data_IF_314871161671
#
_entry.id   IF_314871161671
#
_cell.length_a   1.000
_cell.length_b   1.000
_cell.length_c   1.000
_cell.angle_alpha   90.00
_cell.angle_beta   90.00
_cell.angle_gamma   90.00
#
_symmetry.space_group_name_H-M   'P 1'
#
loop_
_entity.id
_entity.type
_entity.pdbx_description
1 polymer ?
#
# COMPACT_ATOMS: atom_id res chain seq x y z
N UNK A 1 -15.53 -7.88 45.56
CA UNK A 1 -15.92 -7.93 44.77
C UNK A 1 -15.69 -7.84 43.44
N UNK A 2 -15.40 -8.79 42.84
CA UNK A 2 -14.47 -8.72 41.56
C UNK A 2 -14.20 -7.47 40.43
N UNK A 3 -12.88 -6.70 40.23
CA UNK A 3 -12.91 -6.07 39.23
C UNK A 3 -12.79 -7.46 37.93
N UNK A 4 -13.93 -7.21 37.36
CA UNK A 4 -13.96 -7.91 35.91
C UNK A 4 -12.87 -7.40 34.82
N UNK A 5 -12.08 -8.38 35.40
CA UNK A 5 -11.15 -8.13 34.03
C UNK A 5 -11.44 -8.25 32.56
N UNK A 6 -11.20 -6.88 31.93
CA UNK A 6 -11.28 -6.65 30.40
C UNK A 6 -10.63 -7.37 29.64
N UNK A 7 -10.79 -8.78 29.99
CA UNK A 7 -10.18 -9.19 28.52
C UNK A 7 -9.18 -9.05 27.07
N UNK A 8 -7.96 -9.29 26.74
CA UNK A 8 -7.78 -8.80 26.15
C UNK A 8 -8.35 -9.36 24.46
N UNK A 9 -9.17 -8.18 24.12
CA UNK A 9 -9.48 -8.71 22.70
C UNK A 9 -8.17 -7.67 22.32
N UNK A 10 -7.14 -8.53 21.23
CA UNK A 10 -6.28 -8.27 20.15
C UNK A 10 -7.57 -8.39 19.28
N UNK A 11 -7.32 -6.93 18.55
CA UNK A 11 -8.07 -6.43 17.35
C UNK A 11 -6.72 -7.46 16.01
N UNK A 12 -7.43 -8.63 15.97
CA UNK A 12 -6.56 -9.38 14.99
C UNK A 12 -7.00 -8.78 13.50
N UNK A 13 -6.24 -8.20 12.72
CA UNK A 13 -6.45 -8.46 11.21
C UNK A 13 -7.42 -9.25 10.93
N UNK A 14 -8.35 -9.06 9.55
CA UNK A 14 -8.77 -10.41 8.55
C UNK A 14 -7.93 -11.16 7.94
N UNK A 15 -6.82 -10.63 7.77
CA UNK A 15 -5.45 -11.12 6.94
C UNK A 15 -4.78 -12.44 8.09
N UNK A 16 -4.91 -12.22 9.76
CA UNK A 16 -4.35 -13.00 10.07
C UNK A 16 -5.64 -13.90 10.73
N UNK A 17 -6.85 -13.65 11.22
CA UNK A 17 -7.71 -14.24 10.91
C UNK A 17 -7.96 -14.81 9.37
N UNK A 18 -7.43 -15.10 8.66
CA UNK A 18 -7.71 -15.63 7.49
C UNK A 18 -6.77 -16.63 7.05
N UNK A 19 -5.68 -16.84 8.02
CA UNK A 19 -4.38 -17.49 7.64
C UNK A 19 -3.57 -16.90 7.14
N UNK A 20 -3.61 -15.83 6.64
CA UNK A 20 -2.84 -15.08 5.81
C UNK A 20 -1.28 -14.37 6.71
N UNK A 21 -0.25 -14.80 6.35
CA UNK A 21 1.15 -14.83 6.87
C UNK A 21 1.26 -13.24 7.03
N UNK A 22 1.31 -12.19 7.75
CA UNK A 22 1.65 -11.19 7.66
C UNK A 22 3.26 -10.37 6.58
N UNK A 23 3.56 -11.12 6.64
CA UNK A 23 4.67 -11.38 5.96
C UNK A 23 4.37 -11.54 4.03
N UNK A 24 2.86 -12.06 4.03
CA UNK A 24 2.47 -12.31 2.66
C UNK A 24 1.87 -10.87 2.04
N UNK A 25 1.19 -9.68 2.85
CA UNK A 25 0.92 -8.36 2.13
C UNK A 25 1.48 -7.36 3.34
N UNK A 26 2.61 -6.80 3.50
CA UNK A 26 3.26 -6.36 4.31
C UNK A 26 2.37 -4.66 4.11
N UNK A 27 1.41 -4.56 3.25
CA UNK A 27 0.98 -3.25 2.89
C UNK A 27 -0.45 -2.91 3.60
N UNK A 28 -0.81 -4.02 4.35
CA UNK A 28 -1.92 -3.86 5.11
C UNK A 28 -1.76 -3.99 6.58
N UNK A 29 -0.33 -3.38 7.18
CA UNK A 29 -0.51 -3.40 8.11
C UNK A 29 0.97 -1.64 7.86
N UNK A 30 1.76 -1.45 7.04
CA UNK A 30 2.55 -0.06 6.93
C UNK A 30 1.61 1.03 6.92
N UNK A 31 1.36 1.41 5.52
CA UNK A 31 0.94 2.59 5.37
C UNK A 31 1.82 3.74 4.50
N UNK A 32 3.40 3.22 4.43
CA UNK A 32 4.37 3.84 5.08
C UNK A 32 4.53 4.73 3.22
N UNK A 33 4.14 4.21 2.34
CA UNK A 33 4.13 4.59 0.71
C UNK A 33 3.09 6.04 0.37
N UNK A 34 1.74 5.79 1.29
CA UNK A 34 0.50 6.83 1.46
C UNK A 34 0.96 7.87 1.88
N UNK A 35 2.04 7.88 3.05
CA UNK A 35 2.29 8.91 4.12
C UNK A 35 3.40 9.27 3.57
N UNK A 36 4.32 9.44 2.19
CA UNK A 36 5.15 10.19 1.42
C UNK A 36 5.24 10.33 0.65
N UNK A 37 5.05 9.57 -0.61
CA UNK A 37 4.93 9.69 -1.76
C UNK A 37 3.87 11.05 -2.58
N UNK A 38 4.64 11.94 -3.11
CA UNK A 38 3.42 12.98 -3.85
C UNK A 38 2.92 11.73 -4.98
N UNK A 39 1.58 11.29 -4.83
CA UNK A 39 1.36 10.65 -5.71
C UNK A 39 0.86 11.63 -6.99
N UNK A 40 1.91 11.31 -8.32
CA UNK A 40 1.00 12.48 -9.04
C UNK A 40 1.21 11.52 -10.34
N UNK A 41 0.54 11.90 -11.14
CA UNK A 41 0.32 10.58 -12.25
C UNK A 41 -0.76 11.87 -13.73
N UNK A 42 -0.59 10.92 -14.57
CA UNK A 42 -1.65 11.87 -15.62
C UNK A 42 -3.24 11.98 -15.71
N UNK A 43 -3.64 13.50 -15.90
CA UNK A 43 -4.97 13.28 -15.82
C UNK A 43 -6.23 12.48 -16.80
N UNK A 44 -5.75 11.76 -17.70
CA UNK A 44 -6.50 11.03 -18.41
C UNK A 44 -6.59 9.74 -17.67
N UNK A 45 -6.14 9.65 -16.06
CA UNK A 45 -6.48 8.31 -15.58
C UNK A 45 -7.76 8.73 -14.96
N UNK A 46 -8.20 9.99 -14.53
CA UNK A 46 -8.93 10.71 -14.01
C UNK A 46 -10.66 10.16 -14.59
N UNK A 47 -11.56 9.84 -13.60
CA UNK A 47 -12.50 9.50 -13.80
C UNK A 47 -13.40 10.61 -14.48
N UNK A 48 -13.88 10.15 -15.69
CA UNK A 48 -15.07 11.27 -16.12
C UNK A 48 -15.33 10.57 -17.96
N UNK A 49 -15.78 11.46 -18.71
CA UNK A 49 -16.16 11.00 -20.20
C UNK A 49 -15.43 11.08 -20.56
N UNK A 50 -14.21 11.21 -20.71
CA UNK A 50 -13.08 10.60 -21.48
C UNK A 50 -12.37 9.52 -20.96
N UNK A 51 -13.04 8.62 -20.00
CA UNK A 51 -12.33 7.52 -19.61
C UNK A 51 -11.84 7.70 -18.08
N UNK A 52 -10.78 6.86 -18.05
CA UNK A 52 -9.96 6.83 -16.28
C UNK A 52 -11.01 6.33 -15.59
N UNK A 53 -10.19 5.97 -14.31
CA UNK A 53 -11.07 5.45 -12.84
C UNK A 53 -10.69 5.99 -11.40
N UNK A 54 -9.61 6.68 -11.27
CA UNK A 54 -9.68 7.40 -10.07
C UNK A 54 -10.32 8.23 -10.10
N UNK A 55 -11.11 8.46 -8.77
CA UNK A 55 -12.27 9.45 -8.26
C UNK A 55 -11.60 10.97 -8.17
N UNK A 56 -12.27 11.92 -9.56
CA UNK A 56 -11.97 13.16 -9.36
C UNK A 56 -12.19 14.05 -7.57
N UNK A 57 -13.04 13.30 -6.70
CA UNK A 57 -12.94 14.47 -5.31
C UNK A 57 -11.71 13.63 -4.95
N UNK A 58 -10.79 12.45 -4.94
CA UNK A 58 -9.71 12.66 -4.56
C UNK A 58 -8.94 13.47 -4.77
N UNK A 59 -8.81 13.94 -5.92
CA UNK A 59 -7.21 14.41 -6.59
C UNK A 59 -7.00 16.11 -6.46
N UNK A 60 -5.86 16.69 -6.86
CA UNK A 60 -5.68 17.97 -6.94
C UNK A 60 -5.03 17.96 -8.17
N UNK A 61 -5.72 19.24 -9.08
CA UNK A 61 -5.04 19.32 -10.18
C UNK A 61 -3.61 20.19 -9.64
N UNK A 62 -2.54 19.67 -10.63
CA UNK A 62 -1.57 20.26 -10.44
C UNK A 62 -0.99 21.00 -11.18
N UNK A 63 -0.90 20.62 -13.02
CA UNK A 63 -1.12 21.76 -13.94
C UNK A 63 -1.88 20.66 -15.19
N UNK A 64 -2.01 21.31 -16.65
CA UNK A 64 -3.19 20.94 -17.13
C UNK A 64 -3.16 19.38 -18.00
N UNK A 65 -1.73 18.65 -17.50
CA UNK A 65 -1.50 17.52 -18.08
C UNK A 65 -1.44 17.18 -16.50
N UNK A 66 -1.26 16.98 -15.31
CA UNK A 66 -0.98 16.59 -14.38
C UNK A 66 -2.20 16.58 -13.17
N UNK A 67 -2.27 15.68 -12.60
CA UNK A 67 -2.97 15.63 -11.17
C UNK A 67 -1.97 15.02 -10.18
N UNK A 68 -2.59 15.19 -9.00
CA UNK A 68 -2.25 14.36 -7.63
C UNK A 68 -2.88 13.68 -6.71
N UNK A 69 -2.49 12.56 -5.95
CA UNK A 69 -3.55 12.62 -5.09
C UNK A 69 -3.69 13.25 -3.92
N UNK A 70 -4.78 13.86 -3.20
CA UNK A 70 -4.88 14.53 -2.24
C UNK A 70 -4.41 14.52 -1.25
N UNK A 71 -3.96 15.31 -0.48
CA UNK A 71 -3.11 15.25 0.48
C UNK A 71 -1.70 14.73 0.63
N UNK A 72 -1.46 14.48 -0.57
CA UNK A 72 -0.02 14.32 -1.02
C UNK A 72 1.08 15.60 -1.84
N UNK A 73 0.35 16.65 -2.02
CA UNK A 73 1.09 17.56 -2.75
C UNK A 73 2.17 17.79 -2.62
N UNK A 74 2.60 17.95 -1.71
CA UNK A 74 4.00 18.73 -1.14
C UNK A 74 5.06 17.12 -1.40
N UNK A 75 4.41 16.52 -0.97
CA UNK A 75 5.71 15.02 -0.35
C UNK A 75 5.54 15.37 0.93
N UNK A 76 5.24 14.02 1.40
CA UNK A 76 5.94 13.66 3.37
C UNK A 76 4.22 13.75 3.59
N UNK A 77 3.08 13.83 3.00
CA UNK A 77 1.57 13.96 3.71
C UNK A 77 1.46 12.86 3.44
N UNK A 78 0.19 12.87 4.20
CA UNK A 78 -0.99 11.32 4.41
C UNK A 78 -1.84 11.47 3.32
N UNK A 79 -2.11 10.80 2.10
CA UNK A 79 -2.62 10.49 1.30
C UNK A 79 -4.54 10.20 2.27
N UNK A 80 -5.33 11.33 1.63
CA UNK A 80 -6.80 11.00 2.02
C UNK A 80 -7.62 9.94 1.66
N UNK A 81 -7.34 9.14 1.20
CA UNK A 81 -7.36 7.82 0.83
C UNK A 81 -7.47 6.65 2.00
N UNK A 82 -5.93 7.05 2.50
CA UNK A 82 -5.61 5.91 3.47
C UNK A 82 -6.17 6.01 4.48
N UNK A 83 -7.50 4.64 5.33
CA UNK A 83 -7.48 4.11 5.95
C UNK A 83 -6.97 3.67 6.96
N UNK A 84 -7.24 3.94 8.40
CA UNK A 84 -6.33 2.90 9.40
C UNK A 84 -5.40 4.27 9.76
N UNK A 85 -4.28 3.21 11.03
CA UNK A 85 -3.19 4.09 11.33
C UNK A 85 -1.85 3.22 11.00
N UNK A 86 -0.97 4.27 10.44
CA UNK A 86 0.17 4.10 10.25
C UNK A 86 0.85 3.23 10.78
N UNK A 87 2.04 2.37 10.40
CA UNK A 87 2.30 0.84 11.06
C UNK A 87 1.13 0.03 11.80
N UNK A 88 -0.50 0.15 11.69
CA UNK A 88 -1.43 -1.04 12.69
C UNK A 88 -1.70 -1.70 11.43
N UNK A 89 -1.82 -2.82 12.00
CA UNK A 89 -3.45 -3.96 11.24
C UNK A 89 -4.45 -3.04 10.64
N UNK A 90 -4.64 -3.42 9.59
CA UNK A 90 -6.14 -2.86 8.46
C UNK A 90 -5.78 -1.66 8.27
N UNK A 91 -4.78 -1.06 8.12
CA UNK A 91 -4.41 0.09 7.16
C UNK A 91 -4.89 0.03 5.65
N UNK A 92 -5.43 0.53 5.04
CA UNK A 92 -5.64 0.25 3.55
C UNK A 92 -5.93 1.20 2.38
N UNK A 93 -6.39 0.99 1.75
CA UNK A 93 -6.39 2.72 0.63
C UNK A 93 -7.93 1.93 0.39
N UNK A 94 -9.10 3.20 0.55
CA UNK A 94 -10.58 3.22 0.26
C UNK A 94 -10.62 3.24 -1.20
N UNK A 95 -9.36 3.25 -2.23
CA UNK A 95 -9.84 3.43 -3.34
C UNK A 95 -8.90 2.59 -4.12
N UNK A 96 -8.69 1.14 -3.30
CA UNK A 96 -7.61 0.16 -3.79
C UNK A 96 -7.83 -0.24 -5.64
N UNK A 97 -8.85 -0.58 -5.84
CA UNK A 97 -9.01 -0.79 -6.72
C UNK A 97 -9.09 -0.10 -7.94
N UNK A 98 -9.08 1.55 -7.51
CA UNK A 98 -9.38 2.90 -8.48
C UNK A 98 -8.31 3.65 -8.36
N UNK A 99 -6.59 2.65 -7.76
CA UNK A 99 -5.25 3.19 -7.33
C UNK A 99 -4.88 4.24 -9.02
N UNK A 100 -4.64 5.22 -9.28
CA UNK A 100 -3.58 5.78 -9.73
C UNK A 100 -2.42 4.92 -10.54
N UNK A 101 -1.83 4.94 -11.65
CA UNK A 101 -0.95 3.91 -11.91
C UNK A 101 0.43 3.69 -11.15
N UNK A 102 1.08 5.39 -10.67
CA UNK A 102 1.98 5.03 -9.73
C UNK A 102 1.91 4.71 -8.14
N UNK A 103 0.32 3.83 -7.96
CA UNK A 103 0.26 3.45 -6.94
C UNK A 103 0.06 1.80 -6.93
N UNK A 104 -0.13 1.80 -8.31
CA UNK A 104 -0.38 -0.12 -9.14
C UNK A 104 1.40 -0.47 -8.83
N UNK A 105 2.13 0.60 -9.55
CA UNK A 105 3.88 0.39 -10.33
C UNK A 105 4.67 0.33 -9.06
N UNK A 106 4.12 0.42 -7.88
CA UNK A 106 4.90 0.77 -6.46
C UNK A 106 5.25 -0.85 -5.79
N UNK A 107 6.29 -1.83 -6.33
CA UNK A 107 6.67 -3.07 -5.86
C UNK A 107 7.41 -2.93 -4.09
N UNK A 108 6.93 -3.84 -3.63
CA UNK A 108 7.51 -4.46 -2.15
C UNK A 108 8.50 -4.69 -2.33
N UNK A 109 9.14 -5.84 -3.08
CA UNK A 109 10.02 -6.56 -3.67
C UNK A 109 10.30 -6.15 -5.30
N UNK A 110 12.03 -6.40 -5.23
CA UNK A 110 12.36 -5.92 -6.45
C UNK A 110 12.29 -7.22 -7.27
N UNK A 111 12.80 -7.15 -8.75
CA UNK A 111 12.96 -8.56 -9.74
C UNK A 111 13.41 -9.62 -8.66
N UNK A 112 14.13 -9.72 -8.25
CA UNK A 112 15.57 -11.08 -7.67
C UNK A 112 14.61 -11.51 -6.39
N UNK A 113 13.42 -10.62 -5.35
CA UNK A 113 12.57 -11.37 -4.74
C UNK A 113 13.15 -10.44 -3.74
N UNK A 114 14.48 -9.53 -3.65
CA UNK A 114 15.00 -8.44 -2.30
C UNK A 114 14.02 -7.64 -2.37
N UNK A 115 13.68 -7.39 -0.72
CA UNK A 115 13.02 -6.08 -0.93
C UNK A 115 13.54 -4.97 -1.22
N UNK A 116 12.85 -4.04 -1.69
CA UNK A 116 12.70 -2.63 -2.60
C UNK A 116 13.66 -1.94 -1.16
N UNK A 117 14.74 -1.06 -2.08
CA UNK A 117 15.26 -0.04 -0.97
C UNK A 117 14.48 1.21 -0.57
N UNK A 118 13.97 1.46 -1.42
CA UNK A 118 12.32 2.37 -1.08
C UNK A 118 11.76 2.23 0.07
N UNK A 119 11.07 1.31 -0.47
CA UNK A 119 9.55 0.65 0.53
C UNK A 119 10.60 0.52 2.03
N UNK A 120 12.15 -0.30 1.96
CA UNK A 120 12.75 -0.55 3.67
C UNK A 120 13.03 0.98 4.22
N UNK A 121 13.34 1.67 2.97
CA UNK A 121 14.03 3.15 3.45
C UNK A 121 12.46 3.81 3.84
N UNK A 122 11.03 3.91 3.66
CA UNK A 122 9.92 4.32 4.58
C UNK A 122 9.36 3.44 5.36
N UNK A 123 9.66 2.65 5.52
CA UNK A 123 9.25 1.88 6.54
C UNK A 123 10.54 1.84 7.90
N UNK A 124 11.55 2.14 7.95
CA UNK A 124 12.46 2.27 8.93
C UNK A 124 11.97 3.42 9.11
N UNK A 125 11.94 4.45 8.57
CA UNK A 125 11.02 6.10 8.84
C UNK A 125 9.99 6.13 10.17
N UNK A 126 9.32 4.94 9.72
CA UNK A 126 8.16 4.87 11.03
C UNK A 126 8.68 3.93 11.95
N UNK A 127 9.60 3.25 11.77
CA UNK A 127 9.88 3.01 13.09
C UNK A 127 9.52 0.75 13.23
N UNK A 128 9.13 0.76 11.46
CA UNK A 128 8.65 -0.72 11.47
C UNK A 128 9.81 -1.68 10.86
N UNK A 129 9.76 -3.22 11.77
CA UNK A 129 10.78 -3.78 10.97
C UNK A 129 10.89 -3.88 9.67
N UNK A 130 12.05 -4.28 9.13
CA UNK A 130 12.17 -4.97 7.52
C UNK A 130 11.39 -6.12 7.06
N UNK A 131 11.12 -5.53 5.76
CA UNK A 131 10.35 -6.40 5.05
C UNK A 131 11.56 -7.47 4.80
N UNK A 132 10.94 -9.04 4.92
CA UNK A 132 11.59 -10.05 4.83
C UNK A 132 12.08 -9.97 3.05
N UNK A 133 12.76 -11.25 2.40
CA UNK A 133 12.50 -11.60 1.02
C UNK A 133 11.49 -12.22 0.57
N UNK A 134 10.86 -11.76 -0.76
CA UNK A 134 9.30 -12.32 -0.91
C UNK A 134 9.62 -13.65 -0.82
N UNK A 135 8.26 -14.28 -0.06
CA UNK A 135 8.29 -15.82 0.13
C UNK A 135 8.06 -16.80 -0.74
N UNK A 136 8.72 -17.76 -0.64
CA UNK A 136 8.28 -18.74 -2.15
C UNK A 136 6.13 -18.68 -2.53
N UNK A 137 5.67 -18.69 -3.56
CA UNK A 137 4.59 -18.38 -3.76
C UNK A 137 4.32 -20.47 -3.98
N UNK A 138 4.22 -21.41 -2.78
CA UNK A 138 3.51 -22.60 -2.38
C UNK A 138 2.34 -22.93 -3.96
N UNK A 139 1.47 -22.00 -3.90
CA UNK A 139 0.21 -22.07 -4.62
C UNK A 139 0.62 -21.61 -6.18
N UNK A 140 1.95 -21.02 -6.75
CA UNK A 140 2.26 -20.41 -7.86
C UNK A 140 4.12 -20.81 -7.73
N UNK A 141 4.52 -21.86 -7.76
CA UNK A 141 5.47 -22.20 -7.50
C UNK A 141 7.02 -21.46 -8.46
N UNK A 142 6.01 -20.93 -10.02
CA UNK A 142 6.56 -20.01 -11.10
C UNK A 142 6.43 -18.46 -10.05
N UNK A 143 5.64 -18.40 -9.53
CA UNK A 143 5.51 -16.64 -9.60
C UNK A 143 4.51 -16.30 -10.63
N UNK A 144 4.02 -14.89 -10.09
CA UNK A 144 3.42 -14.06 -11.47
C UNK A 144 4.27 -13.92 -12.50
N UNK A 145 3.79 -14.75 -13.82
CA UNK A 145 4.80 -14.35 -14.84
C UNK A 145 4.48 -12.94 -15.53
N UNK A 146 4.70 -11.58 -15.13
CA UNK A 146 4.45 -10.29 -15.31
C UNK A 146 5.70 -10.13 -16.01
N UNK A 147 6.15 -9.72 -17.10
CA UNK A 147 7.01 -8.46 -17.33
C UNK A 147 7.76 -8.07 -16.47
N UNK A 148 7.67 -7.75 -15.49
CA UNK A 148 8.52 -7.09 -14.44
C UNK A 148 8.23 -7.70 -12.56
N UNK A 149 7.34 -8.90 -12.96
CA UNK A 149 7.59 -9.93 -11.91
C UNK A 149 8.51 -11.13 -12.18
N UNK A 150 9.56 -11.27 -11.41
CA UNK A 150 10.11 -12.63 -11.81
C UNK A 150 9.91 -13.57 -10.77
N UNK A 151 9.69 -14.72 -11.08
CA UNK A 151 9.52 -16.19 -10.28
C UNK A 151 9.93 -15.98 -8.90
N UNK A 152 8.96 -16.28 -7.98
CA UNK A 152 9.37 -16.83 -6.62
C UNK A 152 10.93 -17.70 -6.25
N UNK A 153 11.51 -16.63 -5.41
CA UNK A 153 12.89 -17.26 -4.94
C UNK A 153 12.82 -18.86 -4.93
#
# INVERSE_FOLDING_TARGET
MSLLDSSLVTFVSPAVLAGDDPAANPCLDCGACCAHFRVSFYCGELAGENGGHVPVELVTQMSPLRACMKGTETGGGRCISLRGELGRPGIHCAIYENRPTPCREFDIWMPDGSPNPDCQRLRLRLGLPAVPPRPDAENDPQGPMHPNQPAAA
#
